data_IF_377695889077
#
_entry.id   IF_377695889077
#
_cell.length_a   1.000
_cell.length_b   1.000
_cell.length_c   1.000
_cell.angle_alpha   90.00
_cell.angle_beta   90.00
_cell.angle_gamma   90.00
#
_symmetry.space_group_name_H-M   'P 1'
#
loop_
_entity.id
_entity.type
_entity.pdbx_description
1 polymer ?
#
# COMPACT_ATOMS: atom_id res chain seq x y z
N UNK A 1 11.47 -24.70 5.41
CA UNK A 1 10.84 -24.86 7.01
C UNK A 1 9.46 -23.95 6.43
N UNK A 2 8.18 -24.69 6.46
CA UNK A 2 6.93 -23.89 5.95
C UNK A 2 6.61 -22.77 7.23
N UNK A 3 6.09 -21.67 6.65
CA UNK A 3 6.25 -19.95 7.25
C UNK A 3 4.62 -20.29 8.09
N UNK A 4 4.63 -20.92 9.00
CA UNK A 4 3.29 -20.94 10.12
C UNK A 4 2.82 -19.61 9.88
N UNK A 5 1.78 -18.99 8.81
CA UNK A 5 1.34 -17.47 9.29
C UNK A 5 -0.46 -17.50 9.56
N UNK A 6 -0.61 -17.34 9.88
CA UNK A 6 -2.48 -17.48 10.22
C UNK A 6 -2.86 -15.74 9.94
N UNK A 7 -3.47 -15.31 8.96
CA UNK A 7 -4.05 -13.73 9.04
C UNK A 7 -5.38 -13.70 8.65
N UNK A 8 -5.82 -13.03 9.59
CA UNK A 8 -7.58 -13.30 9.64
C UNK A 8 -8.04 -11.33 8.88
N UNK A 9 -9.20 -11.43 8.12
CA UNK A 9 -9.84 -10.35 7.66
C UNK A 9 -11.26 -9.84 8.57
N UNK A 10 -11.58 -8.85 9.06
CA UNK A 10 -12.90 -8.65 9.76
C UNK A 10 -13.48 -7.60 9.42
N UNK A 11 -14.44 -7.19 8.41
CA UNK A 11 -15.05 -6.45 7.61
C UNK A 11 -16.21 -6.17 8.94
N UNK A 12 -16.38 -6.74 9.47
CA UNK A 12 -17.58 -6.47 10.53
C UNK A 12 -17.91 -7.07 12.34
N UNK A 13 -18.32 -6.62 12.98
CA UNK A 13 -17.98 -7.39 14.23
C UNK A 13 -18.33 -8.77 14.44
N UNK A 14 -19.95 -9.08 13.60
CA UNK A 14 -20.61 -10.30 13.43
C UNK A 14 -19.70 -11.53 13.01
N UNK A 15 -18.76 -11.11 12.15
CA UNK A 15 -17.61 -12.35 12.00
C UNK A 15 -16.23 -12.31 13.00
N UNK A 16 -15.69 -11.31 13.55
CA UNK A 16 -14.55 -11.17 14.25
C UNK A 16 -14.92 -11.93 15.85
N UNK A 17 -15.95 -12.10 16.15
CA UNK A 17 -15.77 -12.73 17.38
C UNK A 17 -16.11 -14.07 17.31
N UNK A 18 -16.23 -14.77 15.97
CA UNK A 18 -17.20 -16.62 15.86
C UNK A 18 -15.42 -16.82 14.91
N UNK A 19 -14.98 -15.81 14.32
CA UNK A 19 -13.45 -16.46 13.68
C UNK A 19 -12.26 -16.34 14.53
N UNK A 20 -12.78 -15.25 15.83
CA UNK A 20 -11.61 -15.63 16.53
C UNK A 20 -11.59 -17.14 17.99
N UNK A 21 -12.84 -16.89 17.78
CA UNK A 21 -12.62 -18.42 19.01
C UNK A 21 -13.12 -19.52 18.14
N UNK A 22 -13.29 -19.39 16.77
CA UNK A 22 -13.08 -20.86 16.44
C UNK A 22 -11.96 -21.33 15.35
N UNK A 23 -10.99 -20.18 14.81
CA UNK A 23 -10.06 -20.25 14.29
C UNK A 23 -8.89 -19.78 14.44
N UNK A 24 -8.63 -18.93 15.17
CA UNK A 24 -7.23 -17.98 15.59
C UNK A 24 -6.95 -18.63 16.81
N UNK A 25 -8.01 -18.80 17.96
CA UNK A 25 -8.11 -19.38 19.17
C UNK A 25 -7.16 -20.92 19.05
N UNK A 26 -7.72 -21.55 18.88
CA UNK A 26 -7.15 -22.83 18.38
C UNK A 26 -6.21 -22.88 17.59
N UNK A 27 -5.95 -22.29 16.61
CA UNK A 27 -4.06 -22.23 16.12
C UNK A 27 -3.30 -21.85 16.91
N UNK A 28 -3.57 -20.52 17.56
CA UNK A 28 -2.86 -20.11 18.70
C UNK A 28 -2.16 -21.39 19.30
N UNK A 29 -3.42 -21.97 20.27
CA UNK A 29 -2.87 -23.04 20.98
C UNK A 29 -1.81 -24.43 20.84
N UNK A 30 -2.31 -24.59 19.16
CA UNK A 30 -1.48 -25.59 18.75
C UNK A 30 -0.53 -25.12 18.53
N UNK A 31 0.17 -23.99 18.00
CA UNK A 31 1.26 -23.26 17.48
C UNK A 31 2.07 -23.62 19.39
N UNK A 32 1.58 -22.83 19.98
CA UNK A 32 2.42 -23.18 21.73
C UNK A 32 2.10 -24.26 21.93
N UNK A 33 1.58 -25.03 21.78
CA UNK A 33 2.09 -26.87 21.80
C UNK A 33 3.32 -27.44 21.37
N UNK A 34 3.22 -26.51 20.15
CA UNK A 34 4.47 -26.93 19.30
C UNK A 34 5.60 -26.46 19.87
N UNK A 35 5.79 -25.29 20.37
CA UNK A 35 6.97 -24.15 20.97
C UNK A 35 7.07 -23.32 20.54
N UNK A 36 6.24 -23.08 19.56
CA UNK A 36 6.44 -22.10 19.26
C UNK A 36 6.12 -20.23 19.77
N UNK A 37 6.53 -19.18 19.20
CA UNK A 37 6.19 -17.58 19.82
C UNK A 37 5.45 -16.92 18.43
N UNK A 38 4.50 -16.52 19.38
CA UNK A 38 3.20 -15.46 18.72
C UNK A 38 3.44 -14.80 18.75
N UNK A 39 2.92 -13.30 17.90
CA UNK A 39 2.74 -11.63 17.90
C UNK A 39 1.91 -11.53 17.24
N UNK A 40 0.63 -10.80 17.86
CA UNK A 40 -0.99 -10.65 17.11
C UNK A 40 -0.75 -8.93 16.96
N UNK A 41 -1.05 -8.50 15.23
CA UNK A 41 -1.17 -6.84 15.12
C UNK A 41 -2.34 -6.94 14.31
N UNK A 42 -3.26 -6.33 15.90
CA UNK A 42 -4.25 -5.71 15.02
C UNK A 42 -4.59 -4.40 14.98
N UNK A 43 -4.88 -3.92 13.48
CA UNK A 43 -4.76 -2.52 12.95
C UNK A 43 -5.78 -2.61 11.88
N UNK A 44 -6.31 -0.85 11.89
CA UNK A 44 -7.74 -0.73 11.03
C UNK A 44 -7.44 -1.64 9.40
N UNK A 45 -8.54 -1.85 9.32
CA UNK A 45 -8.49 -2.36 7.47
C UNK A 45 -7.95 -0.98 6.60
N UNK A 46 -8.33 -0.17 7.12
CA UNK A 46 -7.88 0.97 5.93
C UNK A 46 -6.64 1.34 6.09
N UNK A 47 -5.76 1.37 6.46
CA UNK A 47 -4.04 1.34 7.15
C UNK A 47 -3.43 0.16 6.61
N UNK A 48 -4.30 -1.27 6.59
CA UNK A 48 -3.75 -2.54 5.93
C UNK A 48 -4.15 -2.63 4.60
N UNK A 49 -5.55 -1.71 4.08
CA UNK A 49 -5.13 -1.45 2.63
C UNK A 49 -4.58 -0.48 1.50
N UNK A 50 -3.95 0.70 2.51
CA UNK A 50 -3.02 1.45 2.52
C UNK A 50 -1.85 0.69 1.95
N UNK A 51 -1.17 -0.17 2.93
CA UNK A 51 0.08 -0.45 2.59
C UNK A 51 0.16 -1.22 1.89
N UNK A 52 -1.25 -2.33 1.50
CA UNK A 52 -1.30 -3.38 0.22
C UNK A 52 -1.39 -2.43 -1.41
N UNK A 53 -1.84 -1.19 -0.94
CA UNK A 53 -1.95 -0.18 -1.99
C UNK A 53 0.06 0.90 -2.25
N UNK A 54 0.23 0.46 -1.60
CA UNK A 54 1.57 1.36 -1.27
C UNK A 54 2.66 -0.33 -1.81
N UNK A 55 2.22 -1.27 -1.25
CA UNK A 55 3.33 -2.67 -1.90
C UNK A 55 2.76 -2.72 -3.86
N UNK A 56 1.48 -2.59 -4.43
CA UNK A 56 1.56 -2.59 -5.56
C UNK A 56 2.09 -1.30 -6.18
N UNK A 57 1.97 -0.06 -5.86
CA UNK A 57 2.43 0.98 -6.48
C UNK A 57 3.58 1.23 -6.32
N UNK A 58 4.84 0.49 -5.41
CA UNK A 58 5.98 0.37 -5.56
C UNK A 58 6.51 -0.93 -5.86
N UNK A 59 6.15 -1.65 -6.10
CA UNK A 59 6.27 -3.32 -6.09
C UNK A 59 6.11 -3.44 -8.02
N UNK A 60 5.00 -3.48 -8.59
CA UNK A 60 4.45 -3.47 -9.33
C UNK A 60 4.49 -2.06 -10.23
N UNK A 61 3.66 -1.24 -10.15
CA UNK A 61 3.22 0.15 -11.09
C UNK A 61 4.95 0.86 -11.44
N UNK A 62 5.25 1.40 -10.53
CA UNK A 62 7.07 2.48 -10.50
C UNK A 62 8.20 1.22 -10.83
N UNK A 63 7.82 0.19 -10.95
CA UNK A 63 8.98 -1.44 -10.93
C UNK A 63 8.87 -1.48 -12.61
N UNK A 64 7.72 -1.33 -13.30
CA UNK A 64 7.53 -1.91 -14.52
C UNK A 64 7.75 0.23 -15.32
N UNK A 65 7.58 0.50 -14.88
CA UNK A 65 8.00 2.01 -15.37
C UNK A 65 9.25 2.12 -15.74
N UNK A 66 10.17 1.91 -14.31
CA UNK A 66 11.77 2.05 -14.58
C UNK A 66 12.14 1.05 -15.28
N UNK A 67 11.74 -0.28 -15.18
CA UNK A 67 11.95 -1.06 -16.72
C UNK A 67 11.78 -0.89 -17.91
N UNK A 68 10.42 -0.30 -18.40
CA UNK A 68 9.86 -0.30 -19.32
C UNK A 68 9.97 1.39 -20.54
N UNK A 69 10.20 2.29 -19.21
CA UNK A 69 10.12 3.22 -19.93
C UNK A 69 10.94 4.25 -20.54
N UNK A 70 10.95 4.75 -21.56
CA UNK A 70 12.44 5.05 -22.13
C UNK A 70 12.43 6.73 -22.75
N UNK A 71 11.71 7.61 -21.89
CA UNK A 71 11.59 8.92 -22.64
C UNK A 71 12.90 9.43 -23.20
N UNK A 72 12.36 9.80 -24.60
CA UNK A 72 13.99 10.68 -25.18
C UNK A 72 15.20 9.50 -24.92
N UNK A 73 14.86 7.96 -25.12
CA UNK A 73 15.57 6.94 -25.42
C UNK A 73 16.35 6.58 -24.07
N UNK A 74 16.18 7.13 -22.73
CA UNK A 74 17.36 7.44 -21.27
C UNK A 74 16.16 5.91 -20.20
N UNK A 75 16.72 5.58 -19.65
CA UNK A 75 16.08 4.96 -18.67
C UNK A 75 16.28 6.10 -16.97
N UNK A 76 15.47 5.73 -16.52
CA UNK A 76 15.42 6.47 -15.36
C UNK A 76 15.38 5.25 -13.74
N UNK A 77 16.28 5.28 -13.08
CA UNK A 77 15.80 4.32 -11.33
C UNK A 77 14.24 4.84 -11.00
N UNK A 78 14.04 3.96 -10.09
CA UNK A 78 12.64 4.19 -9.62
C UNK A 78 12.39 5.26 -8.86
N UNK A 79 13.60 5.52 -8.21
CA UNK A 79 13.15 6.73 -7.16
C UNK A 79 13.56 7.96 -7.89
N UNK A 80 13.80 7.73 -9.44
CA UNK A 80 13.11 9.18 -10.11
C UNK A 80 11.91 9.23 -10.41
N UNK A 81 11.35 8.19 -10.42
CA UNK A 81 9.77 8.09 -11.18
C UNK A 81 9.35 8.21 -9.81
N UNK A 82 9.39 7.83 -9.16
CA UNK A 82 8.87 8.32 -7.37
C UNK A 82 8.26 10.23 -7.38
N UNK A 83 9.89 10.52 -7.26
CA UNK A 83 9.96 11.81 -7.40
C UNK A 83 8.63 12.55 -8.67
N UNK A 84 9.13 12.29 -9.50
CA UNK A 84 8.15 12.63 -10.48
C UNK A 84 6.83 13.08 -10.52
N UNK A 85 6.10 11.49 -10.40
CA UNK A 85 5.12 11.54 -10.33
C UNK A 85 4.72 12.15 -8.96
N UNK A 86 5.26 12.00 -7.77
CA UNK A 86 4.92 12.86 -6.58
C UNK A 86 4.72 14.52 -7.07
N UNK A 87 5.44 14.64 -7.26
CA UNK A 87 5.50 16.42 -7.57
C UNK A 87 4.35 17.05 -8.85
N UNK A 88 3.93 15.84 -9.80
CA UNK A 88 3.49 16.10 -11.34
C UNK A 88 1.95 15.76 -10.37
N UNK A 89 1.75 14.75 -9.67
CA UNK A 89 0.16 14.46 -8.82
C UNK A 89 -0.20 14.65 -8.06
N UNK A 90 0.61 14.79 -7.05
CA UNK A 90 0.31 15.30 -5.56
C UNK A 90 0.32 16.14 -5.33
N UNK A 91 1.78 17.33 -5.22
CA UNK A 91 2.14 18.69 -5.73
C UNK A 91 2.71 18.78 -4.18
N UNK A 92 2.00 19.72 -3.63
CA UNK A 92 2.58 20.38 -2.37
C UNK A 92 1.07 20.70 -1.41
N UNK A 93 1.13 20.65 -0.08
CA UNK A 93 0.06 21.16 0.69
C UNK A 93 0.33 22.78 0.94
N UNK A 94 -0.34 23.71 1.43
CA UNK A 94 -0.08 24.87 2.27
C UNK A 94 -0.14 24.82 3.40
N UNK A 95 1.09 25.08 4.36
CA UNK A 95 0.13 24.49 6.16
C UNK A 95 1.13 26.52 7.09
N UNK A 96 -0.04 26.30 7.65
CA UNK A 96 0.21 27.30 8.54
C UNK A 96 0.72 26.96 9.70
N UNK A 97 1.30 27.54 10.21
CA UNK A 97 2.18 27.60 11.03
C UNK A 97 2.42 28.53 12.03
N UNK A 98 2.88 28.70 13.70
CA UNK A 98 3.00 29.42 14.23
C UNK A 98 4.86 29.72 13.98
N UNK A 99 5.15 31.01 14.63
CA UNK A 99 6.74 31.21 14.15
C UNK A 99 6.86 31.02 15.88
N UNK A 100 7.44 30.11 16.54
CA UNK A 100 8.29 29.87 17.75
C UNK A 100 8.84 31.46 18.24
N UNK A 101 9.11 31.94 17.73
CA UNK A 101 10.18 33.24 17.89
C UNK A 101 9.51 34.34 18.04
N UNK A 102 8.45 34.99 17.06
CA UNK A 102 7.60 35.99 16.59
C UNK A 102 6.26 35.76 17.14
N UNK A 103 5.69 34.63 17.20
CA UNK A 103 4.14 34.16 17.45
C UNK A 103 3.39 34.56 16.19
N UNK A 104 4.09 35.14 14.83
CA UNK A 104 3.29 35.05 14.05
C UNK A 104 2.67 33.98 13.26
N UNK A 105 1.55 34.05 12.46
CA UNK A 105 0.71 33.02 11.44
C UNK A 105 1.57 33.30 10.42
N UNK A 106 2.56 32.03 9.75
CA UNK A 106 2.90 32.10 8.84
C UNK A 106 2.52 30.87 8.10
N UNK A 107 2.74 31.00 6.68
CA UNK A 107 2.03 30.04 5.75
C UNK A 107 3.42 29.42 4.84
N UNK A 108 3.50 28.26 4.54
CA UNK A 108 4.55 27.86 3.96
C UNK A 108 3.96 26.13 3.16
N UNK A 109 4.60 26.49 1.30
CA UNK A 109 4.52 25.29 0.89
C UNK A 109 5.20 24.17 1.72
N UNK A 110 4.79 23.05 2.22
CA UNK A 110 5.17 21.40 2.22
C UNK A 110 5.01 20.57 1.14
N UNK A 111 6.32 19.64 1.06
CA UNK A 111 5.90 18.31 0.27
C UNK A 111 5.03 17.16 1.38
N UNK A 112 4.07 16.58 0.31
CA UNK A 112 3.60 15.96 0.78
C UNK A 112 4.40 14.60 -0.07
N UNK A 113 4.16 13.84 1.15
CA UNK A 113 4.18 11.82 1.02
C UNK A 113 3.48 11.55 0.04
N UNK A 114 3.65 10.48 -0.93
CA UNK A 114 2.74 9.64 -0.70
C UNK A 114 2.62 8.87 0.10
N UNK A 115 3.64 8.40 1.03
CA UNK A 115 3.11 7.52 2.79
C UNK A 115 1.69 8.65 3.60
N UNK A 116 1.92 9.56 3.10
CA UNK A 116 0.98 10.64 3.87
C UNK A 116 -0.49 10.37 2.79
N UNK A 117 -0.68 9.57 2.09
CA UNK A 117 -1.99 9.21 1.39
C UNK A 117 -3.08 8.15 2.36
N UNK A 118 -4.26 8.24 2.88
CA UNK A 118 -4.94 7.17 2.76
C UNK A 118 -5.52 6.40 1.54
N UNK A 119 -6.66 5.43 1.12
CA UNK A 119 -6.42 4.41 0.52
C UNK A 119 -7.24 5.34 -0.43
N UNK A 120 -7.81 6.33 -0.74
CA UNK A 120 -8.35 7.43 -1.67
C UNK A 120 -7.31 7.48 -2.44
N UNK A 121 -6.57 8.60 -1.55
CA UNK A 121 -6.07 8.59 -1.78
C UNK A 121 -4.61 8.52 -3.20
N UNK A 122 -4.53 7.02 -2.65
CA UNK A 122 -3.32 6.09 -3.46
C UNK A 122 -4.10 5.79 -4.88
N UNK A 123 -5.96 4.90 -4.17
CA UNK A 123 -6.44 4.61 -6.07
C UNK A 123 -6.35 5.65 -6.60
N UNK A 124 -6.50 6.71 -6.40
CA UNK A 124 -6.20 8.08 -7.26
C UNK A 124 -4.65 8.19 -7.93
N UNK A 125 -3.66 8.21 -7.46
CA UNK A 125 -2.22 8.23 -7.59
C UNK A 125 -2.41 6.86 -8.53
N UNK A 126 -2.83 5.88 -8.43
CA UNK A 126 -1.82 4.21 -9.03
C UNK A 126 -2.93 4.22 -10.49
N UNK A 127 -4.05 4.96 -10.28
CA UNK A 127 -5.03 4.87 -11.74
C UNK A 127 -4.64 5.99 -12.76
N UNK A 128 -3.80 7.33 -12.13
CA UNK A 128 -3.47 8.55 -12.87
C UNK A 128 -1.92 8.58 -13.19
N UNK A 129 -1.55 7.50 -12.66
CA UNK A 129 0.07 7.26 -12.70
C UNK A 129 -0.32 6.12 -13.65
N UNK A 130 -0.70 4.88 -13.93
CA UNK A 130 -0.83 3.76 -15.19
C UNK A 130 -1.11 4.00 -15.97
N UNK A 131 -2.44 5.24 -15.66
CA UNK A 131 -3.17 5.50 -17.44
C UNK A 131 -1.87 6.67 -17.93
N UNK A 132 -1.41 7.64 -17.65
CA UNK A 132 -0.10 8.38 -18.11
C UNK A 132 1.08 7.33 -18.17
N UNK A 133 1.59 6.22 -17.99
CA UNK A 133 2.75 5.15 -17.72
C UNK A 133 2.23 4.62 -19.44
N UNK A 134 0.99 3.81 -19.32
CA UNK A 134 0.34 3.64 -20.55
C UNK A 134 -0.03 4.52 -21.98
N UNK A 135 -0.45 5.56 -21.64
CA UNK A 135 -0.21 6.34 -22.72
C UNK A 135 0.68 7.23 -23.37
N UNK A 136 1.65 7.68 -22.30
CA UNK A 136 2.70 8.82 -22.69
C UNK A 136 3.99 8.06 -22.83
N UNK A 137 4.03 6.73 -21.97
CA UNK A 137 5.28 6.21 -21.64
C UNK A 137 5.10 4.73 -22.48
N UNK A 138 3.99 3.86 -23.04
CA UNK A 138 4.26 2.81 -23.67
C UNK A 138 4.29 1.54 -22.60
N UNK A 139 4.22 1.82 -21.23
CA UNK A 139 4.18 0.75 -20.46
C UNK A 139 3.06 -0.09 -20.68
N UNK A 140 3.19 -1.19 -20.29
CA UNK A 140 2.38 -2.72 -20.50
C UNK A 140 2.73 -3.13 -18.84
N UNK A 141 1.41 -3.27 -18.08
CA UNK A 141 1.26 -3.41 -16.52
C UNK A 141 1.03 -5.08 -17.12
N UNK A 142 1.89 -6.07 -16.00
CA UNK A 142 1.20 -7.03 -15.76
C UNK A 142 0.12 -7.84 -15.29
N UNK A 143 -0.57 -6.36 -14.16
CA UNK A 143 -1.99 -6.98 -13.75
C UNK A 143 -2.43 -5.67 -13.17
N UNK A 144 -3.59 -5.28 -13.09
CA UNK A 144 -4.01 -4.14 -12.43
C UNK A 144 -4.30 -4.48 -10.79
N UNK A 145 -5.28 -3.51 -10.55
CA UNK A 145 -4.74 -2.78 -9.08
C UNK A 145 -6.09 -3.99 -8.24
N UNK A 146 -7.04 -4.42 -9.08
CA UNK A 146 -8.01 -5.47 -8.79
C UNK A 146 -7.55 -6.88 -8.52
N UNK A 147 -7.39 -6.92 -9.97
CA UNK A 147 -6.69 -8.63 -9.93
C UNK A 147 -5.16 -8.44 -9.34
N UNK A 148 -4.57 -7.66 -8.66
CA UNK A 148 -3.38 -7.36 -7.40
C UNK A 148 -3.77 -7.96 -6.19
N UNK A 149 -5.03 -7.27 -5.86
CA UNK A 149 -5.48 -7.38 -4.31
C UNK A 149 -6.47 -8.47 -4.07
N UNK A 150 -6.80 -9.19 -5.84
CA UNK A 150 -7.36 -10.21 -5.47
C UNK A 150 -6.57 -11.46 -6.02
N UNK A 151 -5.07 -11.23 -6.16
CA UNK A 151 -4.37 -12.47 -5.91
C UNK A 151 -3.56 -12.78 -4.93
N UNK A 152 -3.53 -11.41 -4.00
CA UNK A 152 -3.16 -11.58 -2.16
C UNK A 152 -4.22 -12.13 -2.06
N UNK A 153 -6.07 -12.71 -1.87
CA UNK A 153 -6.67 -13.31 -1.67
C UNK A 153 -6.93 -14.22 -1.85
N UNK A 154 -6.44 -15.23 -1.76
CA UNK A 154 -7.44 -16.85 -2.36
C UNK A 154 -9.26 -16.82 -2.17
N UNK A 155 -9.48 -16.86 -3.58
CA UNK A 155 -11.06 -16.95 -3.75
C UNK A 155 -11.99 -17.84 -3.28
N UNK A 156 -10.81 -19.47 -2.72
CA UNK A 156 -11.58 -20.70 -2.21
C UNK A 156 -11.52 -20.06 -0.54
N UNK A 157 -10.33 -19.81 -0.18
CA UNK A 157 -10.26 -19.99 1.19
C UNK A 157 -10.47 -18.50 1.92
N UNK A 158 -10.04 -17.43 1.38
CA UNK A 158 -9.55 -16.06 1.97
C UNK A 158 -8.01 -15.92 2.35
N UNK A 159 -7.05 -16.88 1.96
CA UNK A 159 -5.92 -16.69 2.53
C UNK A 159 -4.99 -15.87 1.62
N UNK A 160 -4.01 -15.70 2.36
CA UNK A 160 -2.65 -14.08 1.41
C UNK A 160 -1.62 -15.30 0.89
N UNK A 161 -1.40 -15.15 0.21
CA UNK A 161 -0.09 -16.05 -0.28
C UNK A 161 1.02 -14.49 -0.43
N UNK A 162 1.78 -14.99 0.39
CA UNK A 162 3.01 -13.95 0.57
C UNK A 162 4.27 -15.08 1.01
#
# INVERSE_FOLDING_TARGET
MADQLLRAHWPSQAVAGPNFSSVIAPWCKSMWEAGHKLEIEIRLHEDAKTDKQRRFYHGVVLKQIALQARPNGQTHALAVWKEYFRDHFIGFKTVTYKDPMTGKKTRRRVRQSTEDLGVKGYSKLIDQVTAFAVTELGVRFPVDWATFEAREIDMETGEILG
#
